data_IF_709097367705
#
_entry.id   IF_709097367705
#
_cell.length_a   1.000
_cell.length_b   1.000
_cell.length_c   1.000
_cell.angle_alpha   90.00
_cell.angle_beta   90.00
_cell.angle_gamma   90.00
#
_symmetry.space_group_name_H-M   'P 1'
#
loop_
_entity.id
_entity.type
_entity.pdbx_description
1 polymer ?
#
# COMPACT_ATOMS: atom_id res chain seq x y z
N UNK A 1 16.57 14.48 43.39
CA UNK A 1 17.66 14.67 43.03
C UNK A 1 18.24 13.52 42.64
N UNK A 2 18.72 13.35 41.60
CA UNK A 2 19.40 12.07 40.55
C UNK A 2 19.46 12.05 39.51
N UNK A 3 20.63 12.72 39.24
CA UNK A 3 20.46 13.36 37.68
C UNK A 3 20.98 11.93 36.57
N UNK A 4 20.57 11.51 35.72
CA UNK A 4 20.94 10.94 34.58
C UNK A 4 22.20 11.60 33.75
N UNK A 5 23.04 10.81 33.65
CA UNK A 5 24.64 11.59 32.77
C UNK A 5 24.16 10.69 31.48
N UNK A 6 24.16 11.12 30.27
CA UNK A 6 23.79 11.31 29.18
C UNK A 6 25.88 10.93 28.88
N UNK A 7 25.83 9.84 28.11
CA UNK A 7 27.39 9.25 27.63
C UNK A 7 27.67 9.76 26.26
N UNK A 8 28.23 10.84 25.80
CA UNK A 8 28.57 11.19 24.43
C UNK A 8 29.69 10.23 24.21
N UNK A 9 29.35 9.39 22.51
CA UNK A 9 29.76 9.15 21.85
C UNK A 9 30.51 9.57 20.43
N UNK A 10 31.95 10.25 20.93
CA UNK A 10 32.49 11.24 19.96
C UNK A 10 33.20 10.45 18.69
N UNK A 11 32.15 10.60 17.63
CA UNK A 11 32.73 10.37 16.38
C UNK A 11 33.51 11.62 15.60
N UNK A 12 35.13 11.78 15.54
CA UNK A 12 36.26 12.09 14.29
C UNK A 12 35.81 12.35 13.22
N UNK A 13 35.64 13.54 12.75
CA UNK A 13 35.60 13.65 11.21
C UNK A 13 36.39 14.88 10.97
N UNK A 14 36.89 15.29 10.19
CA UNK A 14 37.95 16.12 10.25
C UNK A 14 37.26 17.03 8.94
N UNK A 15 37.40 18.16 9.79
CA UNK A 15 36.55 19.97 8.63
C UNK A 15 36.30 19.71 7.87
N UNK A 16 34.86 19.81 7.80
CA UNK A 16 34.35 21.05 6.37
C UNK A 16 32.82 21.30 7.23
N UNK A 17 32.32 22.77 7.20
CA UNK A 17 31.45 23.16 7.90
C UNK A 17 30.47 22.67 8.11
N UNK A 18 29.25 21.99 8.82
CA UNK A 18 27.99 21.81 8.84
C UNK A 18 27.49 22.37 9.96
N UNK A 19 26.47 23.42 9.57
CA UNK A 19 25.45 24.35 10.57
C UNK A 19 24.84 22.85 11.33
N UNK A 20 25.55 22.95 12.62
CA UNK A 20 24.54 22.08 13.26
C UNK A 20 23.31 22.78 13.65
N UNK A 21 22.07 22.29 12.99
CA UNK A 21 20.67 23.10 13.15
C UNK A 21 20.29 21.39 14.54
N UNK A 22 20.52 22.05 15.90
CA UNK A 22 19.36 21.40 16.57
C UNK A 22 18.42 21.68 16.74
N UNK A 23 17.18 20.05 16.06
CA UNK A 23 16.38 20.16 15.83
C UNK A 23 15.98 19.65 17.54
N UNK A 24 14.91 20.89 17.76
CA UNK A 24 13.94 20.08 19.32
C UNK A 24 13.04 18.85 18.84
N UNK A 25 12.99 17.70 19.27
CA UNK A 25 12.27 16.90 18.81
C UNK A 25 10.82 17.43 18.57
N UNK A 26 10.12 18.24 19.40
CA UNK A 26 8.95 18.97 18.97
C UNK A 26 8.83 19.41 17.65
N UNK A 27 9.92 20.01 16.77
CA UNK A 27 9.36 20.47 15.73
C UNK A 27 10.17 19.50 14.78
N UNK A 28 10.86 18.73 14.58
CA UNK A 28 10.63 17.48 13.51
C UNK A 28 9.76 16.31 13.48
N UNK A 29 8.59 16.40 14.46
CA UNK A 29 7.62 15.36 14.38
C UNK A 29 6.38 16.71 13.51
N UNK A 30 6.22 17.55 13.57
CA UNK A 30 5.35 18.71 12.69
C UNK A 30 4.75 18.14 11.03
N UNK A 31 5.60 17.39 10.74
CA UNK A 31 5.73 17.52 9.23
C UNK A 31 5.39 16.01 9.04
N UNK A 32 5.17 14.60 9.65
CA UNK A 32 4.89 13.40 9.35
C UNK A 32 3.19 13.19 8.96
N UNK A 33 2.13 13.88 9.54
CA UNK A 33 0.99 14.44 9.68
C UNK A 33 0.66 14.39 8.53
N UNK A 34 -0.72 14.15 8.00
CA UNK A 34 -1.40 14.11 7.00
C UNK A 34 -0.53 14.16 5.47
N UNK A 35 0.28 12.94 5.32
CA UNK A 35 0.60 12.86 3.84
C UNK A 35 -0.09 12.17 3.24
N UNK A 36 -1.01 11.49 3.62
CA UNK A 36 -1.70 10.82 2.66
C UNK A 36 -3.31 11.22 2.83
N UNK A 37 -4.58 11.00 1.69
CA UNK A 37 -5.93 10.86 1.99
C UNK A 37 -6.07 9.46 1.75
N UNK A 38 -7.32 9.15 2.34
CA UNK A 38 -7.69 7.82 2.49
C UNK A 38 -8.97 7.25 1.86
N UNK A 39 -9.56 6.87 1.48
CA UNK A 39 -10.55 6.34 0.33
C UNK A 39 -10.87 4.98 0.54
N UNK A 40 -12.63 4.90 1.22
CA UNK A 40 -13.35 3.64 1.41
C UNK A 40 -13.25 3.09 -0.77
N UNK A 41 -12.62 2.31 -0.73
CA UNK A 41 -12.88 1.51 -1.96
C UNK A 41 -13.83 0.76 -2.06
N UNK A 42 -14.66 0.25 -1.08
CA UNK A 42 -15.82 -0.64 -0.81
C UNK A 42 -16.99 -0.50 -0.32
N UNK A 43 -17.13 0.39 -0.12
CA UNK A 43 -18.24 1.28 1.08
C UNK A 43 -19.94 0.53 0.23
N UNK A 44 -20.48 -0.25 1.02
CA UNK A 44 -21.59 -0.95 0.89
C UNK A 44 -21.48 -2.57 0.65
N UNK A 45 -20.24 -3.23 0.22
CA UNK A 45 -19.66 -4.30 0.00
C UNK A 45 -18.96 -5.24 0.99
N UNK A 46 -19.54 -4.90 1.71
CA UNK A 46 -18.77 -5.17 3.07
C UNK A 46 -19.03 -7.31 3.54
N UNK A 47 -17.80 -8.00 3.40
CA UNK A 47 -16.72 -7.85 3.73
C UNK A 47 -15.96 -7.48 2.69
N UNK A 48 -14.60 -6.96 2.54
CA UNK A 48 -13.70 -6.87 0.99
C UNK A 48 -12.28 -7.35 1.54
N UNK A 49 -11.77 -7.23 0.49
CA UNK A 49 -10.01 -7.10 0.67
C UNK A 49 -9.54 -6.30 -0.78
N UNK A 50 -9.03 -5.20 -0.77
CA UNK A 50 -8.12 -4.90 -2.07
C UNK A 50 -6.36 -5.51 -1.90
N UNK A 51 -5.79 -6.05 -2.62
CA UNK A 51 -5.23 -6.54 -2.88
C UNK A 51 -3.46 -6.16 -3.85
N UNK A 52 -3.89 -5.26 -4.85
CA UNK A 52 -3.23 -5.17 -5.70
C UNK A 52 -3.61 -3.14 -6.40
N UNK A 53 -2.57 -2.68 -6.78
CA UNK A 53 -2.63 -1.76 -7.21
C UNK A 53 -1.81 -1.33 -8.55
N UNK A 54 -2.60 -0.57 -9.61
CA UNK A 54 -1.45 -0.12 -10.31
C UNK A 54 -1.15 1.26 -10.74
N UNK A 55 0.00 1.60 -11.57
CA UNK A 55 0.44 2.96 -11.89
C UNK A 55 -0.53 4.27 -12.84
N UNK A 56 -2.01 3.13 -12.90
CA UNK A 56 -2.87 4.11 -13.38
C UNK A 56 -4.27 4.23 -12.13
N UNK A 57 -4.25 3.88 -10.88
CA UNK A 57 -4.59 3.83 -10.02
C UNK A 57 -6.10 2.62 -10.06
N UNK A 58 -5.54 2.05 -10.68
CA UNK A 58 -6.78 0.91 -10.69
C UNK A 58 -6.46 -0.59 -9.82
N UNK A 59 -7.44 -0.72 -8.94
CA UNK A 59 -7.68 -1.35 -7.81
C UNK A 59 -7.84 -2.70 -8.11
N UNK A 60 -7.26 -3.97 -7.53
CA UNK A 60 -8.09 -5.38 -7.41
C UNK A 60 -8.02 -5.72 -6.27
N UNK A 61 -8.74 -6.95 -6.05
CA UNK A 61 -9.29 -7.27 -4.92
C UNK A 61 -10.48 -8.33 -4.94
N UNK A 62 -10.82 -8.93 -3.76
CA UNK A 62 -12.23 -9.61 -3.33
C UNK A 62 -13.27 -8.77 -3.08
N UNK A 63 -14.43 -9.12 -3.43
CA UNK A 63 -15.22 -7.84 -2.54
C UNK A 63 -16.63 -9.07 -2.58
N UNK A 64 -17.80 -8.48 -1.95
CA UNK A 64 -18.99 -9.06 -2.36
C UNK A 64 -20.12 -8.50 -3.07
N UNK A 65 -20.89 -9.08 -3.75
CA UNK A 65 -21.86 -7.95 -4.80
C UNK A 65 -23.21 -8.94 -5.04
N UNK A 66 -23.00 -10.05 -4.20
CA UNK A 66 -24.60 -10.72 -3.61
C UNK A 66 -24.41 -11.87 -2.62
N UNK A 67 -25.39 -12.52 -2.31
CA UNK A 67 -25.67 -13.35 -1.31
C UNK A 67 -24.56 -14.77 -1.16
N UNK A 68 -23.99 -15.07 -1.85
CA UNK A 68 -22.86 -16.36 -2.70
C UNK A 68 -21.38 -15.80 -2.72
N UNK A 69 -20.37 -16.08 -2.13
CA UNK A 69 -19.15 -16.21 -2.24
C UNK A 69 -18.38 -14.58 -2.71
N UNK A 70 -17.25 -14.56 -2.86
CA UNK A 70 -16.28 -13.82 -2.92
C UNK A 70 -16.29 -13.55 -3.87
N UNK A 71 -16.20 -12.21 -4.98
CA UNK A 71 -15.92 -12.20 -6.44
C UNK A 71 -15.25 -11.54 -6.47
N UNK A 72 -14.33 -11.28 -7.79
CA UNK A 72 -13.31 -10.65 -8.12
C UNK A 72 -13.77 -9.06 -8.63
N UNK A 73 -13.19 -8.64 -7.89
CA UNK A 73 -13.58 -7.03 -8.71
C UNK A 73 -12.42 -6.08 -9.19
N UNK A 74 -12.89 -5.14 -9.79
CA UNK A 74 -11.70 -4.19 -9.79
C UNK A 74 -12.16 -2.55 -9.63
N UNK A 75 -11.81 -1.84 -8.80
CA UNK A 75 -12.23 -0.63 -8.65
C UNK A 75 -11.33 0.81 -9.88
N UNK A 76 -12.21 1.68 -10.36
CA UNK A 76 -11.72 2.53 -10.49
C UNK A 76 -11.91 4.22 -10.19
N UNK A 77 -11.69 5.18 -10.48
CA UNK A 77 -11.35 6.38 -10.12
C UNK A 77 -12.88 6.89 -10.72
N UNK A 78 -13.40 6.33 -12.16
CA UNK A 78 -13.86 6.90 -13.02
C UNK A 78 -15.16 5.81 -12.80
N UNK A 79 -15.43 4.47 -12.27
CA UNK A 79 -16.13 3.32 -12.41
C UNK A 79 -17.18 2.86 -11.29
N UNK A 80 -16.10 3.75 -10.35
CA UNK A 80 -15.63 2.98 -8.75
C UNK A 80 -15.92 1.54 -8.84
N UNK A 81 -16.31 0.73 -8.19
CA UNK A 81 -15.71 -0.86 -7.57
C UNK A 81 -17.15 -1.82 -8.52
N UNK A 82 -16.51 -2.26 -9.28
CA UNK A 82 -17.10 -3.29 -10.15
C UNK A 82 -16.74 -5.01 -10.38
N UNK A 83 -17.74 -5.49 -10.60
CA UNK A 83 -16.89 -7.29 -11.14
C UNK A 83 -16.43 -7.61 -12.12
N UNK A 84 -15.55 -7.97 -11.77
CA UNK A 84 -14.82 -8.95 -13.47
C UNK A 84 -15.76 -10.25 -13.83
N UNK A 85 -16.28 -10.54 -14.77
CA UNK A 85 -16.90 -11.35 -16.04
C UNK A 85 -16.10 -12.65 -16.11
N UNK A 86 -16.22 -13.25 -14.73
CA UNK A 86 -15.56 -14.53 -15.28
C UNK A 86 -15.95 -15.82 -15.61
N UNK A 87 -17.39 -15.50 -15.75
CA UNK A 87 -18.38 -16.76 -16.57
C UNK A 87 -19.21 -17.17 -15.12
N UNK A 88 -19.49 -18.16 -15.35
CA UNK A 88 -20.12 -19.13 -14.12
C UNK A 88 -18.89 -19.61 -13.20
N UNK A 89 -19.05 -19.27 -12.11
CA UNK A 89 -17.64 -19.51 -11.32
C UNK A 89 -18.30 -19.96 -9.64
N UNK A 90 -17.98 -20.45 -8.77
CA UNK A 90 -18.31 -20.26 -7.77
C UNK A 90 -17.64 -19.11 -6.56
N UNK A 91 -16.66 -18.67 -7.17
CA UNK A 91 -15.94 -17.42 -6.31
C UNK A 91 -14.78 -17.19 -6.92
N UNK A 92 -14.08 -15.94 -6.77
CA UNK A 92 -12.57 -15.60 -7.61
C UNK A 92 -12.00 -14.39 -6.38
N UNK A 93 -10.90 -14.56 -6.54
CA UNK A 93 -9.88 -13.47 -6.09
C UNK A 93 -8.76 -13.15 -7.14
N UNK A 94 -8.95 -11.47 -7.49
CA UNK A 94 -7.66 -11.15 -8.23
C UNK A 94 -6.63 -10.64 -7.31
N UNK A 95 -5.48 -10.79 -7.64
CA UNK A 95 -4.25 -11.03 -6.30
C UNK A 95 -3.18 -10.09 -7.27
N UNK A 96 -3.45 -9.74 -8.25
CA UNK A 96 -2.21 -8.46 -8.99
C UNK A 96 -2.81 -8.06 -10.25
N UNK A 97 -2.38 -6.89 -10.21
CA UNK A 97 -2.84 -6.06 -12.10
C UNK A 97 -1.77 -5.52 -12.54
N UNK A 98 -1.12 -6.04 -13.22
CA UNK A 98 -0.38 -5.12 -14.20
C UNK A 98 -0.73 -3.32 -14.95
N UNK A 99 0.38 -2.69 -14.81
CA UNK A 99 -0.04 -1.42 -15.70
C UNK A 99 -0.46 -1.04 -17.17
N UNK A 100 -0.66 -2.48 -17.72
CA UNK A 100 -1.48 -2.76 -18.97
C UNK A 100 -3.07 -3.08 -18.75
N UNK A 101 -3.45 -2.69 -17.19
CA UNK A 101 -4.79 -3.28 -16.62
C UNK A 101 -5.35 -4.59 -16.96
N UNK A 102 -3.96 -5.74 -16.91
CA UNK A 102 -4.17 -7.34 -16.84
C UNK A 102 -4.30 -7.70 -15.51
N UNK A 103 -5.58 -8.37 -14.95
CA UNK A 103 -5.52 -8.76 -14.02
C UNK A 103 -5.18 -10.16 -13.82
N UNK A 104 -4.31 -10.99 -12.40
CA UNK A 104 -3.94 -12.49 -12.49
C UNK A 104 -4.61 -12.43 -11.05
N UNK A 105 -4.81 -14.09 -11.08
CA UNK A 105 -5.31 -14.11 -9.80
C UNK A 105 -6.18 -15.63 -9.71
N UNK A 106 -7.04 -16.08 -8.77
CA UNK A 106 -7.76 -17.27 -9.42
C UNK A 106 -9.28 -17.81 -9.01
N UNK A 107 -10.06 -18.81 -9.56
CA UNK A 107 -11.49 -19.00 -9.43
C UNK A 107 -11.72 -19.88 -8.83
N UNK A 108 -13.13 -20.82 -8.52
CA UNK A 108 -13.14 -21.83 -8.19
C UNK A 108 -14.12 -21.89 -9.33
N UNK A 109 -14.17 -23.30 -10.26
CA UNK A 109 -15.15 -23.60 -11.43
C UNK A 109 -16.19 -23.93 -10.88
N UNK A 110 -16.13 -24.95 -9.51
CA UNK A 110 -17.34 -25.88 -8.76
C UNK A 110 -17.23 -25.80 -7.16
N UNK A 111 -17.89 -25.99 -6.46
CA UNK A 111 -17.54 -26.36 -4.99
C UNK A 111 -17.25 -27.16 -4.60
N UNK A 112 -16.05 -27.86 -5.16
CA UNK A 112 -15.23 -29.00 -5.49
C UNK A 112 -13.91 -27.76 -4.29
N UNK A 113 -13.68 -26.84 -4.52
CA UNK A 113 -12.68 -25.55 -3.68
C UNK A 113 -11.70 -26.01 -4.41
N UNK A 114 -11.61 -26.40 -5.78
CA UNK A 114 -9.95 -26.27 -6.40
C UNK A 114 -9.74 -25.36 -7.39
N UNK A 115 -8.64 -24.65 -6.98
CA UNK A 115 -8.04 -23.04 -7.40
C UNK A 115 -7.77 -23.22 -8.63
N UNK A 116 -8.11 -22.57 -9.72
CA UNK A 116 -7.44 -22.19 -11.09
C UNK A 116 -7.09 -20.69 -11.39
N UNK A 117 -6.27 -20.76 -11.81
CA UNK A 117 -5.44 -19.68 -12.27
C UNK A 117 -5.79 -19.19 -13.17
N UNK A 118 -6.20 -17.31 -13.39
CA UNK A 118 -6.63 -16.74 -14.44
C UNK A 118 -5.63 -15.85 -15.00
N UNK A 119 -5.85 -15.25 -15.64
CA UNK A 119 -5.22 -13.97 -16.62
C UNK A 119 -6.90 -13.49 -17.13
N UNK A 120 -7.10 -12.30 -17.13
CA UNK A 120 -8.58 -11.34 -17.16
C UNK A 120 -7.34 -9.99 -17.90
N UNK A 121 -8.07 -9.66 -19.07
CA UNK A 121 -7.58 -8.57 -20.09
C UNK A 121 -9.04 -8.22 -21.00
N UNK A 122 -8.60 -6.95 -21.57
CA UNK A 122 -9.96 -6.95 -22.89
C UNK A 122 -10.12 -7.88 -23.76
N UNK A 123 -10.29 -8.95 -23.44
CA UNK A 123 -10.30 -9.95 -24.12
C UNK A 123 -11.12 -10.85 -23.40
N UNK A 124 -11.19 -10.19 -22.75
CA UNK A 124 -12.21 -11.57 -21.13
C UNK A 124 -10.77 -12.72 -20.56
N UNK A 125 -11.66 -13.69 -19.62
CA UNK A 125 -11.00 -14.05 -18.94
C UNK A 125 -9.88 -15.38 -19.68
N UNK A 126 -9.03 -16.03 -19.05
CA UNK A 126 -7.82 -17.01 -19.86
C UNK A 126 -7.51 -17.57 -18.49
N UNK A 127 -7.86 -18.84 -18.63
CA UNK A 127 -8.09 -20.45 -17.97
C UNK A 127 -6.53 -20.57 -17.98
N UNK A 128 -5.32 -20.14 -17.02
CA UNK A 128 -4.06 -20.93 -17.44
C UNK A 128 -4.04 -22.29 -17.39
N UNK A 129 -4.38 -22.98 -16.96
CA UNK A 129 -4.27 -24.32 -16.49
C UNK A 129 -3.91 -25.16 -15.10
N UNK A 130 -3.00 -25.75 -15.24
CA UNK A 130 -2.14 -26.43 -14.04
C UNK A 130 -0.74 -27.20 -14.72
N UNK A 131 0.06 -26.99 -14.11
CA UNK A 131 1.08 -28.54 -14.43
C UNK A 131 0.68 -29.80 -14.02
N UNK A 132 -0.45 -30.22 -14.25
CA UNK A 132 -1.05 -31.34 -14.72
C UNK A 132 -1.59 -32.20 -13.28
N UNK A 133 -1.60 -31.25 -12.01
CA UNK A 133 -2.53 -31.54 -10.65
C UNK A 133 -3.84 -31.00 -10.93
N UNK A 134 -4.73 -31.01 -9.40
CA UNK A 134 -5.83 -30.26 -9.58
C UNK A 134 -5.75 -28.39 -9.41
N UNK A 135 -5.00 -27.95 -9.06
CA UNK A 135 -5.15 -26.63 -8.64
C UNK A 135 -4.29 -25.63 -8.83
N UNK A 136 -4.46 -24.54 -9.11
CA UNK A 136 -3.43 -23.51 -9.30
C UNK A 136 -3.71 -22.06 -9.22
N UNK A 137 -2.84 -21.06 -9.03
CA UNK A 137 -3.00 -20.08 -8.10
C UNK A 137 -2.00 -19.02 -9.07
N UNK A 138 -2.38 -17.98 -10.01
CA UNK A 138 -1.36 -16.82 -10.75
C UNK A 138 -1.39 -15.64 -9.25
N UNK A 139 0.33 -15.31 -8.72
CA UNK A 139 0.25 -14.68 -7.44
C UNK A 139 0.63 -12.96 -8.03
N UNK A 140 1.15 -12.94 -9.41
CA UNK A 140 1.63 -11.62 -9.87
C UNK A 140 2.14 -11.57 -11.51
N UNK A 141 1.98 -10.69 -11.57
CA UNK A 141 2.43 -10.09 -13.32
C UNK A 141 3.40 -9.20 -13.26
N UNK A 142 4.12 -9.08 -14.55
CA UNK A 142 5.10 -8.28 -15.04
C UNK A 142 4.49 -7.43 -15.71
N UNK A 143 4.29 -6.12 -16.16
CA UNK A 143 3.93 -5.19 -17.19
C UNK A 143 4.06 -5.79 -18.47
N UNK A 144 5.24 -6.76 -19.09
CA UNK A 144 5.20 -7.69 -20.20
C UNK A 144 4.62 -8.98 -20.20
N UNK A 145 3.69 -9.34 -19.01
CA UNK A 145 2.64 -9.87 -19.25
C UNK A 145 2.94 -11.21 -18.64
N UNK A 146 4.08 -11.49 -18.31
CA UNK A 146 4.22 -13.13 -17.37
C UNK A 146 3.99 -12.72 -16.33
N UNK A 147 3.12 -13.88 -16.07
CA UNK A 147 2.61 -14.36 -15.01
C UNK A 147 3.20 -15.52 -14.30
N UNK A 148 3.23 -15.17 -12.92
CA UNK A 148 4.16 -16.10 -12.03
C UNK A 148 2.67 -16.61 -10.73
N UNK A 149 3.37 -18.08 -10.11
CA UNK A 149 2.24 -18.27 -9.28
C UNK A 149 2.56 -20.16 -8.95
N UNK A 150 1.95 -20.43 -8.38
CA UNK A 150 2.05 -21.89 -7.77
C UNK A 150 1.05 -22.90 -8.71
N UNK A 151 1.28 -24.41 -8.98
CA UNK A 151 0.12 -24.98 -9.30
C UNK A 151 0.60 -26.45 -8.77
N UNK A 152 -0.36 -27.57 -8.33
CA UNK A 152 0.10 -28.69 -8.35
C UNK A 152 0.75 -29.48 -9.19
N UNK A 153 1.96 -30.13 -9.29
CA UNK A 153 1.88 -31.11 -10.35
C UNK A 153 1.35 -32.84 -10.38
N UNK A 154 1.81 -33.88 -11.16
CA UNK A 154 1.58 -34.91 -10.62
C UNK A 154 2.12 -35.20 -9.13
N UNK A 155 1.68 -35.91 -8.31
CA UNK A 155 1.55 -36.43 -6.71
C UNK A 155 1.30 -35.33 -6.34
N UNK A 156 0.94 -34.73 -6.45
CA UNK A 156 0.24 -33.54 -5.53
C UNK A 156 1.43 -32.77 -5.60
N UNK A 157 2.40 -32.40 -5.40
CA UNK A 157 3.50 -31.50 -5.06
C UNK A 157 3.28 -30.44 -5.73
N UNK A 158 3.29 -28.63 -4.95
CA UNK A 158 3.40 -27.83 -5.07
C UNK A 158 4.84 -26.64 -5.72
N UNK A 159 4.07 -27.14 -7.24
CA UNK A 159 5.11 -26.26 -7.68
C UNK A 159 5.30 -24.78 -8.46
N UNK A 160 5.94 -24.29 -8.46
CA UNK A 160 6.01 -23.11 -8.39
C UNK A 160 6.17 -22.91 -10.46
N UNK A 161 5.39 -21.98 -11.16
CA UNK A 161 4.97 -21.74 -11.99
C UNK A 161 5.79 -20.09 -12.96
N UNK A 162 5.96 -20.07 -14.02
CA UNK A 162 5.98 -19.24 -15.00
C UNK A 162 5.20 -19.53 -16.24
N UNK A 163 4.08 -18.80 -16.72
CA UNK A 163 2.98 -18.81 -18.08
C UNK A 163 3.40 -17.58 -18.94
N UNK A 164 3.66 -17.56 -19.69
CA UNK A 164 4.27 -17.17 -20.97
C UNK A 164 3.92 -17.71 -22.37
N UNK A 165 3.42 -16.89 -23.03
CA UNK A 165 3.07 -17.43 -24.77
C UNK A 165 2.40 -18.43 -24.76
N UNK A 166 1.10 -18.31 -23.51
CA UNK A 166 0.06 -19.49 -23.60
C UNK A 166 0.37 -20.31 -22.94
N UNK A 167 1.75 -20.61 -22.02
CA UNK A 167 1.95 -21.79 -21.84
C UNK A 167 2.55 -21.76 -20.48
N UNK A 168 2.20 -22.44 -19.56
CA UNK A 168 2.87 -22.63 -18.14
C UNK A 168 3.93 -23.53 -17.93
N UNK A 169 4.93 -23.22 -17.43
CA UNK A 169 6.04 -23.84 -17.07
C UNK A 169 6.45 -24.00 -15.92
N UNK A 170 6.97 -25.14 -15.40
CA UNK A 170 7.29 -25.35 -13.75
C UNK A 170 8.86 -24.72 -14.14
N UNK A 171 9.05 -23.45 -13.09
CA UNK A 171 10.39 -22.95 -12.75
C UNK A 171 11.12 -23.89 -12.34
N UNK A 172 12.46 -23.74 -12.46
CA UNK A 172 13.41 -25.02 -11.95
C UNK A 172 13.76 -24.80 -10.46
N UNK A 173 13.47 -26.42 -10.17
CA UNK A 173 13.53 -26.64 -8.49
C UNK A 173 14.26 -28.08 -8.50
N UNK A 174 15.04 -28.35 -7.85
CA UNK A 174 15.51 -29.82 -7.61
C UNK A 174 13.86 -31.02 -7.74
N UNK A 175 14.10 -31.93 -8.10
CA UNK A 175 13.14 -32.63 -8.80
C UNK A 175 12.39 -33.24 -6.81
N UNK A 176 12.06 -33.33 -6.06
CA UNK A 176 11.55 -33.25 -4.80
C UNK A 176 11.27 -32.05 -3.95
N UNK A 177 12.10 -30.73 -4.70
CA UNK A 177 11.29 -29.15 -4.50
C UNK A 177 10.22 -28.60 -4.60
N UNK A 178 9.66 -28.99 -3.49
CA UNK A 178 7.72 -27.84 -3.93
C UNK A 178 7.92 -25.98 -3.53
N UNK A 179 7.43 -25.11 -3.95
CA UNK A 179 7.80 -24.00 -3.36
C UNK A 179 6.31 -23.21 -3.92
N UNK A 180 7.01 -21.54 -3.99
CA UNK A 180 5.62 -20.73 -4.71
C UNK A 180 6.45 -19.86 -5.17
N UNK A 181 6.31 -19.18 -6.18
CA UNK A 181 6.64 -18.01 -6.99
C UNK A 181 5.34 -17.14 -6.61
N UNK A 182 5.88 -15.74 -5.27
CA UNK A 182 4.80 -15.08 -5.02
C UNK A 182 5.11 -13.55 -5.33
N UNK A 183 5.86 -13.10 -6.23
CA UNK A 183 6.13 -11.89 -7.15
C UNK A 183 7.47 -11.77 -8.31
N UNK A 184 7.46 -11.20 -8.74
CA UNK A 184 7.85 -10.73 -10.36
C UNK A 184 8.37 -9.27 -10.74
N UNK A 185 9.51 -9.19 -11.11
CA UNK A 185 9.74 -7.47 -11.91
C UNK A 185 9.82 -7.49 -13.29
N UNK A 186 9.78 -6.44 -13.99
CA UNK A 186 9.99 -6.37 -15.25
C UNK A 186 10.89 -6.91 -16.39
N UNK A 187 11.97 -7.08 -15.17
CA UNK A 187 13.23 -7.52 -15.69
C UNK A 187 13.20 -9.15 -15.79
N UNK A 188 12.02 -9.97 -15.50
CA UNK A 188 11.80 -11.67 -15.28
C UNK A 188 12.89 -12.38 -14.23
N UNK A 189 12.36 -11.29 -13.32
CA UNK A 189 13.27 -11.57 -12.04
C UNK A 189 11.92 -12.16 -11.19
N UNK A 190 12.06 -13.71 -10.46
CA UNK A 190 10.90 -14.07 -9.78
C UNK A 190 11.10 -14.14 -8.24
N UNK A 191 10.62 -13.95 -7.32
CA UNK A 191 10.96 -14.07 -6.21
C UNK A 191 10.29 -14.87 -5.36
N UNK A 192 10.18 -15.60 -4.47
CA UNK A 192 9.25 -16.54 -3.28
C UNK A 192 9.88 -17.50 -2.48
N UNK A 193 9.20 -18.29 -2.44
CA UNK A 193 10.12 -19.55 -1.46
C UNK A 193 10.29 -20.97 -1.72
N UNK A 194 11.45 -21.97 -1.31
CA UNK A 194 10.75 -23.36 -1.36
C UNK A 194 11.37 -24.02 0.02
N UNK A 195 11.04 -25.13 -0.20
CA UNK A 195 11.18 -25.77 0.71
C UNK A 195 12.57 -26.57 0.61
N UNK A 196 12.84 -26.79 1.60
CA UNK A 196 14.50 -27.13 2.06
C UNK A 196 14.20 -28.66 3.25
N UNK A 197 14.91 -29.30 2.20
CA UNK A 197 15.05 -30.82 3.01
C UNK A 197 16.61 -31.12 3.23
N UNK A 198 16.79 -32.13 3.97
CA UNK A 198 18.17 -32.36 4.21
C UNK A 198 18.29 -34.02 3.59
N UNK A 199 19.61 -34.19 3.46
CA UNK A 199 20.00 -35.30 2.86
C UNK A 199 19.40 -36.53 3.33
N UNK A 200 18.93 -36.72 4.56
CA UNK A 200 18.22 -37.37 4.86
C UNK A 200 16.74 -38.04 4.44
N UNK A 201 16.12 -36.98 3.58
CA UNK A 201 14.92 -36.53 3.28
C UNK A 201 13.98 -35.99 4.00
N UNK A 202 14.16 -35.26 5.10
CA UNK A 202 13.73 -34.39 6.15
C UNK A 202 13.18 -32.95 5.65
N UNK A 203 12.18 -32.86 6.23
CA UNK A 203 11.74 -31.27 5.96
C UNK A 203 12.31 -30.12 6.56
N UNK A 204 13.44 -29.46 6.44
CA UNK A 204 13.87 -28.68 7.05
C UNK A 204 13.14 -27.55 7.48
N UNK A 205 12.66 -26.47 6.33
CA UNK A 205 11.71 -25.78 6.18
C UNK A 205 11.69 -24.92 5.10
N UNK A 206 10.71 -23.93 5.06
CA UNK A 206 11.03 -23.26 3.54
C UNK A 206 11.94 -22.08 3.94
N UNK A 207 12.37 -21.92 2.75
CA UNK A 207 13.54 -20.64 2.43
C UNK A 207 13.68 -19.62 1.35
N UNK A 208 13.83 -18.58 1.90
CA UNK A 208 13.31 -17.44 0.63
C UNK A 208 14.73 -17.36 -0.69
N UNK A 209 13.83 -17.63 -1.61
CA UNK A 209 14.58 -17.51 -3.12
C UNK A 209 14.13 -16.64 -4.12
N UNK A 210 15.07 -16.13 -5.30
CA UNK A 210 14.52 -15.95 -6.63
C UNK A 210 15.01 -16.78 -7.94
N UNK A 211 14.49 -16.34 -8.85
CA UNK A 211 15.13 -16.90 -10.29
C UNK A 211 15.27 -16.17 -10.71
N UNK A 212 16.34 -16.32 -11.62
CA UNK A 212 16.69 -15.21 -13.06
C UNK A 212 16.17 -15.77 -13.66
N UNK A 213 16.32 -14.56 -15.02
CA UNK A 213 15.66 -14.83 -15.90
C UNK A 213 15.86 -16.09 -17.17
N UNK A 214 16.67 -16.63 -17.01
CA UNK A 214 16.77 -18.18 -17.47
C UNK A 214 16.92 -19.18 -16.87
N UNK A 215 15.70 -18.98 -15.28
CA UNK A 215 15.09 -19.77 -14.39
C UNK A 215 15.80 -20.50 -13.48
N UNK A 216 16.98 -20.10 -13.60
CA UNK A 216 17.67 -21.00 -12.58
C UNK A 216 17.30 -20.28 -10.89
N UNK A 217 17.29 -21.30 -9.92
CA UNK A 217 17.26 -20.56 -8.57
C UNK A 217 18.37 -20.45 -7.57
N UNK A 218 18.54 -18.98 -6.96
CA UNK A 218 19.08 -18.49 -6.11
C UNK A 218 18.24 -18.30 -4.61
N UNK A 219 19.61 -18.99 -3.54
CA UNK A 219 18.88 -18.79 -2.20
C UNK A 219 18.88 -17.39 -1.89
N UNK A 220 18.23 -16.55 -1.11
CA UNK A 220 18.82 -15.54 0.27
C UNK A 220 19.04 -16.06 1.01
N UNK A 221 19.88 -15.38 2.13
CA UNK A 221 20.03 -15.22 3.45
C UNK A 221 18.91 -14.82 4.31
N UNK A 222 19.28 -15.21 5.34
CA UNK A 222 18.65 -15.07 6.46
C UNK A 222 18.84 -14.19 7.57
N UNK A 223 18.13 -13.45 8.72
CA UNK A 223 18.85 -13.02 9.80
C UNK A 223 19.51 -13.53 10.82
N UNK A 224 18.87 -14.96 11.01
CA UNK A 224 19.47 -16.03 11.97
C UNK A 224 20.42 -16.53 11.36
N UNK A 225 21.10 -16.74 9.75
CA UNK A 225 21.71 -17.32 9.55
C UNK A 225 21.48 -19.18 8.86
N UNK A 226 20.33 -19.39 9.47
CA UNK A 226 19.37 -20.69 9.31
C UNK A 226 19.35 -21.10 8.22
N UNK A 227 19.31 -22.05 7.39
CA UNK A 227 18.69 -22.48 6.18
C UNK A 227 17.76 -22.33 5.66
N UNK A 228 16.75 -22.14 6.57
CA UNK A 228 15.16 -22.12 6.42
C UNK A 228 14.49 -21.57 7.39
N UNK A 229 13.56 -20.91 6.87
CA UNK A 229 12.17 -19.75 8.02
C UNK A 229 12.18 -18.24 7.28
N UNK A 230 11.47 -18.66 6.66
CA UNK A 230 11.50 -17.05 5.62
C UNK A 230 10.76 -17.45 3.94
N UNK A 231 10.41 -15.99 3.46
CA UNK A 231 9.95 -16.15 2.10
C UNK A 231 10.31 -14.56 1.69
N UNK A 232 10.66 -14.44 0.21
CA UNK A 232 10.60 -13.18 -0.45
C UNK A 232 8.88 -12.54 -1.35
N UNK A 233 8.80 -11.73 -0.89
CA UNK A 233 6.92 -11.57 -1.53
C UNK A 233 7.32 -10.91 -2.74
N UNK A 234 8.07 -9.67 -3.04
CA UNK A 234 8.25 -8.81 -3.80
C UNK A 234 9.51 -8.20 -4.00
N UNK A 235 9.50 -7.80 -5.51
CA UNK A 235 10.94 -6.91 -6.01
C UNK A 235 10.73 -5.63 -7.25
N UNK A 236 11.20 -5.26 -6.92
CA UNK A 236 11.56 -4.32 -7.48
C UNK A 236 12.42 -3.91 -8.83
N UNK A 237 12.69 -3.61 -10.55
CA UNK A 237 13.07 -3.42 -11.29
C UNK A 237 14.31 -3.28 -11.01
N UNK A 238 14.62 -2.86 -9.73
CA UNK A 238 16.46 -2.68 -9.44
C UNK A 238 16.84 -4.16 -8.85
N UNK A 239 16.30 -5.00 -8.80
CA UNK A 239 16.41 -6.18 -8.49
C UNK A 239 16.46 -6.06 -6.72
N UNK A 240 15.90 -5.22 -5.82
CA UNK A 240 15.28 -4.64 -4.82
C UNK A 240 14.61 -6.01 -4.17
N UNK A 241 15.10 -6.96 -3.13
CA UNK A 241 13.50 -8.12 -3.24
C UNK A 241 13.47 -7.91 -1.70
N UNK A 242 11.90 -7.76 -1.40
CA UNK A 242 11.50 -7.16 0.13
C UNK A 242 10.80 -9.04 0.61
N UNK A 243 10.64 -8.67 1.77
CA UNK A 243 9.92 -10.12 2.44
C UNK A 243 9.75 -10.24 4.00
N UNK A 244 10.69 -11.49 4.51
CA UNK A 244 10.31 -11.69 6.12
C UNK A 244 10.95 -12.83 6.18
N UNK A 245 11.76 -12.79 7.09
CA UNK A 245 12.74 -13.98 7.51
C UNK A 245 13.02 -14.29 9.43
N UNK A 246 13.29 -15.44 9.84
CA UNK A 246 13.25 -15.43 11.46
C UNK A 246 14.38 -14.97 11.81
N UNK A 247 14.29 -14.24 13.30
CA UNK A 247 15.15 -13.24 13.88
C UNK A 247 15.67 -14.06 14.75
N UNK A 248 16.68 -14.10 14.86
CA UNK A 248 17.60 -15.40 16.21
C UNK A 248 17.36 -15.25 17.49
N UNK A 249 16.48 -14.79 17.92
CA UNK A 249 16.64 -14.38 19.43
C UNK A 249 14.76 -14.77 19.56
N UNK A 250 13.93 -15.62 18.99
CA UNK A 250 12.57 -16.37 19.12
C UNK A 250 12.37 -16.61 17.95
N UNK A 251 10.52 -17.36 17.87
CA UNK A 251 9.83 -17.17 16.77
C UNK A 251 9.12 -16.20 16.09
N UNK A 252 10.02 -15.09 16.10
CA UNK A 252 9.48 -13.86 15.58
C UNK A 252 10.19 -13.82 14.22
N UNK A 253 9.49 -13.52 13.16
CA UNK A 253 9.49 -12.86 11.67
C UNK A 253 10.16 -11.68 11.73
N UNK A 254 10.93 -10.97 10.76
CA UNK A 254 11.12 -9.45 10.54
C UNK A 254 11.19 -9.20 9.29
N UNK A 255 11.03 -7.85 9.37
CA UNK A 255 10.83 -7.51 7.70
C UNK A 255 11.96 -6.79 7.29
N UNK A 256 12.37 -7.83 6.09
CA UNK A 256 13.59 -7.57 5.43
C UNK A 256 13.49 -7.36 4.07
N UNK A 257 15.01 -6.35 3.70
CA UNK A 257 15.68 -6.02 2.84
C UNK A 257 16.63 -7.14 2.18
N UNK A 258 16.42 -7.41 0.57
CA UNK A 258 17.47 -7.89 0.11
C UNK A 258 18.24 -7.14 -1.33
N UNK A 259 19.76 -6.99 -0.81
CA UNK A 259 19.89 -5.89 -1.79
C UNK A 259 21.50 -6.23 -1.74
N UNK A 260 22.02 -6.09 -2.72
CA UNK A 260 23.43 -6.47 -3.33
C UNK A 260 24.02 -8.07 -2.76
N UNK A 261 23.22 -8.99 -2.36
CA UNK A 261 23.74 -10.29 -1.89
C UNK A 261 23.78 -10.21 -0.60
N UNK A 262 22.95 -9.15 -0.07
CA UNK A 262 22.71 -8.76 1.68
C UNK A 262 21.86 -8.74 2.36
N UNK A 263 21.06 -9.46 3.44
CA UNK A 263 19.35 -9.46 4.15
C UNK A 263 20.11 -8.01 5.04
N UNK A 264 18.78 -7.61 5.09
CA UNK A 264 19.04 -6.09 6.09
C UNK A 264 17.70 -6.15 6.48
N UNK A 265 17.78 -6.01 7.86
CA UNK A 265 17.00 -6.06 9.31
C UNK A 265 16.04 -4.81 8.92
N UNK A 266 15.15 -4.93 8.52
CA UNK A 266 13.94 -3.01 8.57
C UNK A 266 12.92 -3.35 9.67
N UNK A 267 12.55 -3.91 10.93
CA UNK A 267 11.96 -4.30 11.87
C UNK A 267 11.95 -2.55 12.46
N UNK A 268 11.26 -1.99 13.28
CA UNK A 268 11.18 -0.95 13.79
C UNK A 268 11.60 -1.30 15.41
N UNK A 269 12.78 -0.94 16.18
CA UNK A 269 13.13 -1.00 17.74
C UNK A 269 12.14 -0.54 18.59
N UNK A 270 11.15 -1.24 19.43
CA UNK A 270 10.40 -0.76 20.33
C UNK A 270 9.79 -1.96 20.98
N UNK A 271 10.74 -1.97 22.03
CA UNK A 271 9.97 -2.71 22.95
C UNK A 271 8.80 -4.16 23.16
N UNK A 272 9.36 -5.23 22.00
CA UNK A 272 7.69 -6.30 21.86
C UNK A 272 8.34 -7.61 21.05
N UNK A 273 7.78 -8.74 21.28
CA UNK A 273 8.11 -9.78 20.68
C UNK A 273 7.03 -10.05 19.86
N UNK A 274 7.35 -8.74 19.02
CA UNK A 274 6.43 -8.66 17.98
C UNK A 274 6.84 -9.31 16.40
N UNK A 275 5.89 -9.26 15.13
CA UNK A 275 6.93 -9.94 14.26
C UNK A 275 6.38 -8.85 12.79
N UNK A 276 7.14 -8.65 11.86
CA UNK A 276 7.02 -7.73 10.82
C UNK A 276 7.06 -8.56 9.47
N UNK A 277 6.70 -8.24 8.61
CA UNK A 277 6.59 -8.49 7.22
C UNK A 277 6.44 -7.50 5.89
N UNK A 278 7.19 -6.93 5.21
CA UNK A 278 6.92 -6.40 4.25
C UNK A 278 6.56 -7.10 2.63
N UNK A 279 5.92 -6.55 2.21
CA UNK A 279 4.92 -7.27 1.71
C UNK A 279 4.86 -6.79 -0.27
N UNK A 280 5.46 -5.64 -0.25
CA UNK A 280 5.21 -4.93 -1.86
C UNK A 280 6.37 -3.79 -1.55
N UNK A 281 6.87 -3.52 -2.73
CA UNK A 281 8.10 -2.59 -2.50
C UNK A 281 7.96 -1.92 -4.25
N UNK A 282 7.80 -0.46 -4.33
CA UNK A 282 8.09 0.30 -5.68
C UNK A 282 9.44 0.60 -6.16
N UNK A 283 9.01 0.98 -7.25
CA UNK A 283 10.60 1.38 -7.79
C UNK A 283 11.56 2.69 -7.33
N UNK A 284 11.11 3.48 -6.40
CA UNK A 284 11.46 4.07 -5.46
C UNK A 284 12.14 3.47 -3.88
N UNK A 285 12.23 2.34 -3.79
CA UNK A 285 12.23 1.49 -2.92
C UNK A 285 11.57 2.00 -1.52
N UNK A 286 10.12 2.47 -1.38
CA UNK A 286 9.31 2.71 -0.63
C UNK A 286 8.99 1.11 -0.49
N UNK A 287 9.03 0.70 0.85
CA UNK A 287 8.77 -0.96 1.32
C UNK A 287 7.59 -0.29 2.24
N UNK A 288 6.14 -1.31 2.24
CA UNK A 288 4.94 -1.49 2.80
C UNK A 288 4.89 -3.11 3.19
N UNK A 289 3.63 -2.40 4.37
CA UNK A 289 3.62 -3.87 4.60
C UNK A 289 2.65 -3.67 6.06
N UNK A 290 3.27 -4.73 7.29
CA UNK A 290 2.10 -5.10 8.06
C UNK A 290 3.41 -5.53 9.44
N UNK A 291 3.20 -5.01 10.74
CA UNK A 291 3.68 -5.16 11.87
C UNK A 291 2.79 -5.89 12.83
N UNK A 292 2.96 -6.74 13.71
CA UNK A 292 1.88 -7.44 14.92
C UNK A 292 2.77 -7.41 16.18
N UNK A 293 1.95 -6.93 16.93
CA UNK A 293 2.64 -7.00 18.36
C UNK A 293 2.08 -8.91 18.82
N UNK A 294 2.57 -8.60 20.43
CA UNK A 294 2.45 -10.13 20.81
C UNK A 294 1.02 -10.31 21.52
N UNK A 295 -0.19 -9.86 21.26
CA UNK A 295 -1.29 -9.99 20.87
C UNK A 295 -2.41 -10.33 20.00
N UNK A 296 -1.29 -10.13 18.51
CA UNK A 296 -1.41 -10.27 16.97
C UNK A 296 -2.67 -8.80 16.76
N UNK A 297 -2.31 -7.77 17.48
CA UNK A 297 -2.68 -6.49 16.73
C UNK A 297 -1.72 -6.13 15.88
N UNK A 298 -2.02 -6.06 14.64
CA UNK A 298 -1.42 -5.74 13.63
C UNK A 298 -1.53 -4.35 13.35
N UNK A 299 -0.78 -3.84 12.38
CA UNK A 299 -0.70 -2.12 12.04
C UNK A 299 0.29 -2.49 10.49
N UNK A 300 -0.22 -1.72 9.65
CA UNK A 300 0.54 -1.13 8.60
C UNK A 300 1.69 -0.13 8.69
N UNK A 301 2.28 -0.65 7.78
CA UNK A 301 3.91 0.40 7.75
C UNK A 301 4.22 1.08 6.50
N UNK A 302 4.80 1.99 6.32
CA UNK A 302 5.26 2.40 5.01
C UNK A 302 6.86 2.49 5.91
N UNK A 303 8.33 2.22 4.73
CA UNK A 303 9.74 2.34 5.15
C UNK A 303 10.32 2.55 3.62
N UNK A 304 10.94 3.51 4.45
CA UNK A 304 12.23 4.51 3.87
C UNK A 304 13.66 4.23 4.07
N UNK A 305 14.63 4.33 3.22
CA UNK A 305 16.52 4.31 3.65
C UNK A 305 16.28 5.51 4.94
N UNK A 306 15.93 6.33 4.39
CA UNK A 306 15.93 7.98 5.07
C UNK A 306 14.65 7.76 6.16
N UNK A 307 13.77 7.53 6.83
CA UNK A 307 12.57 7.50 7.42
C UNK A 307 12.76 6.69 8.65
N UNK A 308 13.17 4.85 7.78
CA UNK A 308 12.98 3.69 8.77
C UNK A 308 11.50 3.66 8.30
N UNK A 309 10.69 2.59 9.36
CA UNK A 309 9.70 1.99 9.02
C UNK A 309 8.85 3.31 9.87
N UNK A 310 7.99 3.74 9.54
CA UNK A 310 6.77 4.48 10.10
C UNK A 310 5.01 3.97 10.31
N UNK A 311 4.66 3.87 11.11
CA UNK A 311 2.98 3.45 11.11
C UNK A 311 2.26 4.33 9.91
N UNK A 312 1.55 3.81 9.36
CA UNK A 312 0.92 4.13 8.19
C UNK A 312 -0.70 5.06 8.76
N UNK A 313 -1.05 4.37 9.42
CA UNK A 313 -1.97 5.30 10.56
C UNK A 313 -1.61 6.73 11.51
N UNK A 314 -0.66 7.05 11.19
CA UNK A 314 0.32 8.49 11.41
C UNK A 314 0.28 9.34 10.72
N UNK A 315 0.10 8.75 9.44
CA UNK A 315 0.24 9.39 7.78
C UNK A 315 -1.46 10.59 7.37
N UNK A 316 -2.39 9.72 8.06
CA UNK A 316 -4.04 9.88 7.83
C UNK A 316 -4.30 11.44 8.18
N UNK A 317 -4.96 11.79 7.83
CA UNK A 317 -5.97 13.18 8.29
C UNK A 317 -6.50 12.63 9.50
N UNK A 318 -6.85 14.17 10.29
CA UNK A 318 -7.00 13.28 11.94
C UNK A 318 -8.61 12.79 11.46
N UNK A 319 -9.33 12.38 12.59
CA UNK A 319 -10.46 12.19 12.69
C UNK A 319 -10.89 11.25 11.23
N UNK A 320 -9.89 10.75 10.72
CA UNK A 320 -10.59 9.54 9.56
C UNK A 320 -11.09 8.17 9.86
N UNK A 321 -11.30 8.02 11.30
CA UNK A 321 -11.39 6.74 11.54
C UNK A 321 -11.24 5.04 11.16
N UNK A 322 -10.05 5.52 10.54
CA UNK A 322 -9.73 4.23 9.72
C UNK A 322 -8.49 3.75 11.65
N UNK A 323 -8.23 2.49 11.09
CA UNK A 323 -7.39 2.06 11.66
C UNK A 323 -6.61 0.84 10.88
N UNK A 324 -5.76 1.18 10.43
CA UNK A 324 -5.13 0.93 9.17
C UNK A 324 -3.99 -0.47 9.56
N UNK A 325 -4.42 -1.79 9.02
CA UNK A 325 -4.11 -2.86 10.03
C UNK A 325 -2.81 -3.64 8.99
N UNK A 326 -2.93 -3.56 7.56
CA UNK A 326 -1.96 -3.99 6.85
C UNK A 326 -2.47 -3.31 5.50
N UNK A 327 -0.76 -2.83 4.91
CA UNK A 327 -0.71 -2.60 3.69
C UNK A 327 -0.54 -3.91 2.66
N UNK A 328 -1.01 -4.14 1.75
CA UNK A 328 -0.87 -5.34 0.60
C UNK A 328 0.15 -4.98 -0.50
N UNK A 329 -0.04 -3.58 -1.19
CA UNK A 329 0.45 -3.38 -2.13
C UNK A 329 0.44 -1.42 -2.59
N UNK A 330 1.80 -1.56 -3.24
CA UNK A 330 2.13 -0.12 -3.40
C UNK A 330 2.65 -0.02 -4.88
N UNK A 331 2.19 0.96 -5.36
CA UNK A 331 2.59 1.61 -7.11
C UNK A 331 3.58 2.32 -6.87
N UNK A 332 3.91 2.87 -8.20
CA UNK A 332 5.22 3.93 -8.27
C UNK A 332 5.05 5.52 -8.03
N UNK A 333 3.44 5.67 -8.00
CA UNK A 333 3.07 6.92 -7.57
C UNK A 333 2.73 6.51 -5.89
N UNK A 334 3.17 6.10 -5.46
CA UNK A 334 3.46 5.48 -3.89
C UNK A 334 2.24 5.70 -3.53
N UNK A 335 1.06 5.33 -4.26
CA UNK A 335 -0.22 4.94 -3.86
C UNK A 335 -0.31 3.58 -2.74
N UNK A 336 -0.91 3.65 -1.98
CA UNK A 336 -0.84 2.36 -0.74
C UNK A 336 -1.95 1.44 -1.10
N UNK A 337 -2.18 0.48 -1.48
CA UNK A 337 -4.22 -0.62 -1.16
C UNK A 337 -3.37 -1.44 0.10
N UNK A 338 -4.62 -1.72 0.59
CA UNK A 338 -4.61 -2.37 2.01
C UNK A 338 -5.66 -2.70 2.69
N UNK A 339 -6.38 -3.35 3.79
CA UNK A 339 -6.85 -3.54 5.18
C UNK A 339 -6.91 -2.85 5.85
N UNK A 340 -8.11 -2.00 6.60
CA UNK A 340 -8.20 -1.82 7.82
C UNK A 340 -9.35 -2.02 8.69
N UNK A 341 -9.77 -1.88 9.56
CA UNK A 341 -11.35 -1.30 10.12
C UNK A 341 -11.44 -0.25 10.46
N UNK A 342 -13.27 0.44 10.27
CA UNK A 342 -13.41 1.76 10.30
C UNK A 342 -15.00 1.45 11.17
N UNK A 343 -14.80 2.12 12.22
CA UNK A 343 -15.83 1.89 13.29
C UNK A 343 -15.69 0.37 13.66
N UNK A 344 -16.70 -0.17 13.42
CA UNK A 344 -17.29 -1.94 13.97
C UNK A 344 -17.42 -2.44 12.54
N UNK A 345 -16.93 -2.04 11.83
CA UNK A 345 -16.78 -2.90 10.26
C UNK A 345 -14.81 -2.64 10.38
N UNK A 346 -14.77 -4.12 10.35
CA UNK A 346 -13.49 -5.01 10.00
C UNK A 346 -13.50 -5.63 8.49
N UNK A 347 -11.87 -5.80 7.85
CA UNK A 347 -11.70 -5.80 6.82
C UNK A 347 -12.40 -5.07 5.29
N UNK A 348 -12.02 -3.70 6.05
CA UNK A 348 -12.43 -2.55 5.08
C UNK A 348 -11.30 -2.42 4.10
N UNK A 349 -11.41 -2.44 2.66
CA UNK A 349 -10.17 -2.46 1.63
C UNK A 349 -9.68 -0.63 1.78
N UNK A 350 -8.72 0.15 1.74
CA UNK A 350 -8.60 1.23 1.98
C UNK A 350 -7.38 1.51 0.69
N UNK A 351 -7.96 2.74 -0.12
CA UNK A 351 -6.60 3.22 -0.92
C UNK A 351 -6.13 3.97 -0.20
N UNK A 352 -4.71 4.07 0.18
CA UNK A 352 -3.91 6.03 1.00
C UNK A 352 -3.50 6.17 -0.61
N UNK A 353 -3.78 7.70 -0.93
CA UNK A 353 -3.15 8.18 -2.10
C UNK A 353 -2.02 9.44 -1.54
N UNK A 354 -0.94 9.76 -1.40
CA UNK A 354 -0.43 10.50 -1.57
C UNK A 354 -0.85 12.18 -1.65
N UNK A 355 -0.55 12.60 -0.55
CA UNK A 355 -0.97 14.21 -0.57
C UNK A 355 0.17 15.50 -0.95
N UNK A 356 -0.15 15.73 -2.18
CA UNK A 356 1.35 17.41 -2.54
C UNK A 356 0.70 18.48 -2.38
N UNK A 357 0.43 19.28 -1.16
CA UNK A 357 -0.24 20.66 -0.92
C UNK A 357 0.96 21.40 -2.05
N UNK A 358 0.51 22.16 -2.69
CA UNK A 358 0.68 23.10 -3.68
C UNK A 358 0.54 24.57 -3.22
N UNK A 359 -0.87 24.79 -3.28
CA UNK A 359 -1.95 25.95 -2.44
C UNK A 359 -1.52 25.96 -0.66
N UNK A 360 -1.42 27.18 -0.58
CA UNK A 360 -1.41 27.61 1.18
C UNK A 360 -2.56 28.08 1.25
N UNK A 361 -3.25 27.48 2.17
CA UNK A 361 -4.45 28.07 2.66
C UNK A 361 -4.52 28.43 3.98
N UNK A 362 -5.01 29.52 4.37
CA UNK A 362 -4.99 30.30 5.39
C UNK A 362 -5.91 29.77 6.33
N UNK A 363 -5.96 29.74 7.95
CA UNK A 363 -7.42 29.61 8.87
C UNK A 363 -8.28 31.04 8.49
N UNK A 364 -9.22 30.78 9.20
CA UNK A 364 -10.44 31.93 9.25
C UNK A 364 -9.72 32.73 9.64
N UNK A 365 -10.11 34.19 9.59
CA UNK A 365 -10.24 35.63 10.22
C UNK A 365 -11.15 36.46 10.27
N UNK A 366 -11.22 36.70 11.64
CA UNK A 366 -11.13 36.57 12.51
C UNK A 366 -11.37 34.80 13.54
N UNK A 367 -11.80 33.82 12.97
CA UNK A 367 -12.39 32.93 13.47
C UNK A 367 -13.15 32.70 14.47
N UNK A 368 -14.12 33.40 14.26
CA UNK A 368 -15.22 33.77 15.77
C UNK A 368 -16.09 33.29 15.30
N UNK A 369 -17.16 32.48 16.03
CA UNK A 369 -18.58 32.21 15.53
C UNK A 369 -19.84 33.55 15.27
N UNK A 370 -20.68 33.30 14.66
CA UNK A 370 -21.38 34.67 14.37
C UNK A 370 -20.89 36.15 14.19
N UNK A 371 -19.55 35.52 13.48
CA UNK A 371 -18.93 36.91 13.46
C UNK A 371 -18.30 36.22 11.46
N UNK A 372 -18.44 37.75 10.32
CA UNK A 372 -17.87 37.76 9.08
C UNK A 372 -16.18 37.40 9.45
N UNK A 373 -16.25 36.18 8.24
CA UNK A 373 -14.68 35.95 8.75
C UNK A 373 -13.77 35.22 7.52
N UNK A 374 -12.84 35.84 6.92
CA UNK A 374 -11.90 35.34 5.42
C UNK A 374 -10.91 34.57 5.61
N UNK A 375 -11.33 33.35 4.14
CA UNK A 375 -10.16 32.47 4.38
C UNK A 375 -9.74 32.90 2.61
N UNK A 376 -8.01 32.59 2.77
CA UNK A 376 -7.25 32.87 1.84
C UNK A 376 -7.01 31.77 1.38
N UNK A 377 -6.65 31.37 -0.24
CA UNK A 377 -5.92 30.26 -0.50
C UNK A 377 -4.84 31.19 -1.53
N UNK A 378 -3.66 30.95 -1.18
CA UNK A 378 -2.37 31.75 -1.73
C UNK A 378 -1.39 30.66 -3.13
N UNK A 379 -0.48 31.14 -3.58
CA UNK A 379 0.28 30.64 -4.27
C UNK A 379 -0.45 30.16 -5.24
N UNK A 380 -1.52 30.71 -5.89
CA UNK A 380 -2.72 29.69 -7.01
C UNK A 380 -2.04 30.62 -8.11
N UNK A 381 -2.28 29.68 -9.63
CA UNK A 381 -2.23 30.55 -10.84
C UNK A 381 -2.89 31.45 -11.17
N UNK A 382 -2.71 32.80 -11.46
CA UNK A 382 -3.54 33.93 -11.61
C UNK A 382 -4.47 33.54 -12.43
N UNK A 383 -5.49 34.13 -12.32
CA UNK A 383 -6.91 33.69 -13.31
C UNK A 383 -7.64 32.64 -13.03
N UNK A 384 -6.85 31.34 -12.40
CA UNK A 384 -7.22 30.18 -11.65
C UNK A 384 -8.76 30.28 -10.96
N UNK A 385 -9.78 29.16 -11.08
CA UNK A 385 -10.67 28.63 -10.44
C UNK A 385 -10.46 28.24 -8.97
N UNK A 386 -10.41 28.68 -7.91
CA UNK A 386 -10.47 28.19 -6.73
C UNK A 386 -11.47 27.63 -5.81
N UNK A 387 -11.84 26.22 -5.71
CA UNK A 387 -13.11 25.85 -4.54
C UNK A 387 -12.63 25.67 -3.11
N UNK A 388 -13.10 26.34 -2.34
CA UNK A 388 -12.87 26.07 -1.16
C UNK A 388 -13.91 25.00 -0.56
N UNK A 389 -13.59 24.09 0.12
CA UNK A 389 -13.92 23.00 0.80
C UNK A 389 -14.35 23.27 2.29
N UNK A 390 -15.30 22.35 3.01
CA UNK A 390 -14.88 22.08 4.69
C UNK A 390 -15.64 20.41 5.32
N UNK A 391 -15.25 20.03 6.17
CA UNK A 391 -15.61 18.98 6.37
C UNK A 391 -15.21 18.46 7.86
N UNK A 392 -16.39 17.54 8.37
CA UNK A 392 -16.08 17.32 9.81
C UNK A 392 -15.16 16.14 9.96
N UNK A 393 -14.66 15.27 9.02
CA UNK A 393 -13.70 13.95 9.30
C UNK A 393 -13.05 14.31 8.27
N UNK A 394 -11.61 13.97 8.64
CA UNK A 394 -10.14 13.25 7.89
C UNK A 394 -11.28 12.17 6.80
N UNK A 395 -10.21 12.18 5.41
CA UNK A 395 -10.94 10.99 4.29
C UNK A 395 -10.16 10.79 3.19
N UNK A 396 -10.69 10.57 2.24
CA UNK A 396 -9.91 10.56 1.08
C UNK A 396 -11.03 11.05 -0.46
N UNK A 397 -11.61 12.05 -0.36
CA UNK A 397 -12.76 12.40 -1.03
C UNK A 397 -12.47 12.62 -2.61
N UNK A 398 -13.27 12.15 -3.58
CA UNK A 398 -12.59 11.98 -5.06
C UNK A 398 -13.42 13.80 -5.16
N UNK A 399 -12.55 14.78 -6.07
CA UNK A 399 -13.12 15.50 -6.52
C UNK A 399 -13.34 14.42 -8.63
N UNK A 400 -14.59 14.62 -9.25
CA UNK A 400 -14.80 13.67 -9.82
C UNK A 400 -14.32 14.28 -11.39
N UNK A 401 -13.71 15.51 -11.70
CA UNK A 401 -12.84 16.21 -12.18
C UNK A 401 -11.57 16.45 -12.33
N UNK A 402 -11.16 15.57 -11.10
CA UNK A 402 -9.82 15.60 -10.81
C UNK A 402 -8.83 14.23 -10.42
N UNK A 403 -7.77 13.95 -11.40
CA UNK A 403 -7.38 12.60 -11.47
C UNK A 403 -6.63 12.21 -9.87
N UNK A 404 -6.83 11.15 -8.99
CA UNK A 404 -6.52 10.57 -7.62
C UNK A 404 -4.71 10.25 -8.03
N UNK A 405 -4.37 9.62 -9.40
CA UNK A 405 -3.46 10.19 -9.50
C UNK A 405 -2.11 11.24 -8.79
N UNK A 406 -2.76 12.33 -9.22
CA UNK A 406 -1.81 13.69 -8.85
C UNK A 406 -2.26 14.09 -7.12
N UNK A 407 -3.57 13.99 -7.03
CA UNK A 407 -3.95 14.17 -5.63
C UNK A 407 -5.35 14.30 -5.21
N UNK A 408 -5.61 13.25 -4.09
CA UNK A 408 -7.33 13.61 -3.53
C UNK A 408 -7.12 14.50 -2.27
N UNK A 409 -8.18 14.65 -1.98
CA UNK A 409 -8.33 15.44 -1.15
C UNK A 409 -8.26 14.70 0.69
N UNK A 410 -8.14 15.12 1.44
CA UNK A 410 -8.17 14.84 2.95
C UNK A 410 -9.21 14.99 3.92
N UNK A 411 -10.24 15.25 2.90
CA UNK A 411 -11.50 15.33 3.70
C UNK A 411 -12.33 13.85 3.56
N UNK A 412 -13.43 13.90 4.17
CA UNK A 412 -14.19 13.09 3.54
C UNK A 412 -15.67 13.59 3.56
N UNK A 413 -16.67 13.87 3.22
CA UNK A 413 -17.86 14.16 2.33
C UNK A 413 -17.90 15.86 2.51
N UNK A 414 -16.61 15.98 1.69
CA UNK A 414 -16.92 17.58 1.76
C UNK A 414 -17.93 17.96 1.32
N UNK A 415 -18.11 19.48 2.02
CA UNK A 415 -19.21 20.38 1.43
C UNK A 415 -18.10 22.09 0.88
N UNK A 416 -18.76 22.05 0.06
CA UNK A 416 -18.63 23.59 -1.22
C UNK A 416 -19.02 24.37 -0.17
N UNK A 417 -17.92 25.35 0.45
CA UNK A 417 -18.40 26.77 1.17
C UNK A 417 -18.09 27.59 0.24
N UNK A 418 -17.73 27.75 -1.32
CA UNK A 418 -17.47 28.73 -2.15
C UNK A 418 -16.84 28.17 -3.46
N UNK A 419 -16.34 29.73 -4.14
CA UNK A 419 -15.58 29.84 -4.96
C UNK A 419 -14.89 31.22 -5.32
N UNK A 420 -13.47 31.22 -5.29
CA UNK A 420 -12.80 32.40 -6.07
C UNK A 420 -11.86 32.07 -6.87
N UNK A 421 -11.94 33.46 -7.92
CA UNK A 421 -10.66 33.31 -8.80
C UNK A 421 -9.81 34.12 -8.47
N UNK A 422 -8.46 33.92 -8.94
CA UNK A 422 -7.14 33.88 -7.89
C UNK A 422 -7.14 35.23 -8.95
N UNK A 423 -6.90 36.06 -8.04
CA UNK A 423 -5.88 37.63 -8.31
C UNK A 423 -4.60 38.07 -8.98
N UNK A 424 -4.26 38.86 -9.54
CA UNK A 424 -3.08 39.56 -10.35
C UNK A 424 -1.58 38.73 -9.02
N UNK A 425 -1.70 38.77 -8.09
CA UNK A 425 -1.00 38.20 -6.88
C UNK A 425 -1.00 36.65 -6.49
N UNK A 426 -1.76 35.83 -7.42
CA UNK A 426 -2.19 34.56 -7.11
C UNK A 426 -2.94 34.22 -5.83
N UNK A 427 -3.78 34.93 -5.15
CA UNK A 427 -4.86 34.85 -4.30
C UNK A 427 -6.60 35.41 -4.63
N UNK A 428 -6.67 34.00 -4.30
CA UNK A 428 -8.21 33.84 -4.21
C UNK A 428 -8.49 33.62 -2.76
N UNK A 429 -10.29 34.31 -2.50
CA UNK A 429 -10.35 35.16 -1.00
C UNK A 429 -12.01 34.36 -1.10
N UNK A 430 -12.72 33.82 -0.03
CA UNK A 430 -14.18 33.67 -0.08
C UNK A 430 -14.08 34.61 1.71
N UNK A 431 -15.70 35.07 1.81
CA UNK A 431 -15.97 35.66 3.43
C UNK A 431 -17.14 34.46 3.70
N UNK A 432 -17.47 34.19 4.85
CA UNK A 432 -18.70 33.79 5.63
C UNK A 432 -18.87 34.10 6.78
N UNK A 433 -20.09 33.96 7.23
CA UNK A 433 -20.35 33.97 8.58
C UNK A 433 -20.66 32.57 9.59
N UNK A 434 -19.11 32.75 10.45
CA UNK A 434 -19.64 31.22 10.62
C UNK A 434 -20.41 30.95 11.87
N UNK A 435 -21.24 30.24 11.52
CA UNK A 435 -22.76 29.83 12.50
C UNK A 435 -22.42 29.54 13.80
N UNK A 436 -23.05 29.93 14.87
CA UNK A 436 -22.57 29.96 16.30
C UNK A 436 -22.88 28.43 16.63
N UNK A 437 -23.19 27.86 15.99
CA UNK A 437 -23.61 26.19 16.33
C UNK A 437 -22.26 25.78 16.22
N UNK A 438 -21.31 25.74 15.37
CA UNK A 438 -20.01 25.56 15.52
C UNK A 438 -18.86 26.07 16.14
N UNK A 439 -19.22 26.52 17.38
CA UNK A 439 -18.62 27.31 18.17
C UNK A 439 -18.15 25.98 19.07
N UNK A 440 -16.67 25.78 19.56
CA UNK A 440 -16.32 24.74 20.14
C UNK A 440 -15.73 23.95 19.25
N UNK A 441 -15.99 23.27 18.17
CA UNK A 441 -15.94 22.45 16.93
C UNK A 441 -14.96 22.56 16.39
N UNK A 442 -14.40 21.43 16.08
CA UNK A 442 -13.15 21.43 15.43
C UNK A 442 -13.90 21.08 13.41
N UNK A 443 -12.89 21.92 12.82
CA UNK A 443 -13.59 21.08 11.23
C UNK A 443 -12.32 21.55 10.11
N UNK A 444 -12.02 20.43 9.08
CA UNK A 444 -11.21 20.41 8.53
C UNK A 444 -11.80 21.28 7.21
N UNK A 445 -10.64 22.02 6.61
CA UNK A 445 -10.49 23.14 5.25
C UNK A 445 -9.79 22.47 4.37
N UNK A 446 -10.01 22.46 3.29
CA UNK A 446 -8.83 22.67 2.07
C UNK A 446 -9.29 23.38 0.52
N UNK A 447 -8.55 23.55 -0.61
CA UNK A 447 -9.15 24.07 -0.95
C UNK A 447 -8.09 23.22 -2.24
N UNK A 448 -8.91 23.65 -3.46
CA UNK A 448 -8.11 22.78 -5.03
C UNK A 448 -8.49 23.77 -6.37
N UNK A 449 -7.61 23.56 -7.26
CA UNK A 449 -7.38 24.39 -8.19
C UNK A 449 -8.37 23.46 -9.58
N UNK A 450 -9.66 23.71 -9.70
CA UNK A 450 -10.44 22.47 -10.38
C UNK A 450 -9.69 22.28 -11.52
N UNK A 451 -8.47 23.05 -12.33
CA UNK A 451 -8.35 23.59 -13.99
C UNK A 451 -7.13 22.57 -13.92
N UNK A 452 -5.51 22.53 -12.36
CA UNK A 452 -4.71 21.76 -12.96
C UNK A 452 -4.72 20.62 -11.23
N UNK A 453 -5.53 20.76 -10.81
CA UNK A 453 -6.01 19.54 -9.64
C UNK A 453 -5.00 19.87 -8.66
N UNK A 454 -4.68 21.31 -8.62
CA UNK A 454 -3.82 21.58 -7.33
C UNK A 454 -4.53 21.60 -5.87
N UNK A 455 -4.29 20.84 -5.13
CA UNK A 455 -4.82 21.19 -4.36
C UNK A 455 -3.81 22.14 -3.14
N UNK A 456 -4.56 22.52 -1.46
CA UNK A 456 -4.31 23.18 -0.15
C UNK A 456 -3.14 22.20 0.81
N UNK A 457 -3.00 22.44 1.56
CA UNK A 457 -2.41 21.90 2.54
C UNK A 457 -3.91 21.46 3.77
N UNK A 458 -4.35 20.62 4.51
CA UNK A 458 -5.01 20.54 5.38
C UNK A 458 -5.15 21.58 6.32
N UNK A 459 -6.35 22.25 6.49
CA UNK A 459 -6.16 23.23 7.79
C UNK A 459 -7.33 22.90 8.76
N UNK A 460 -6.94 22.66 9.88
CA UNK A 460 -7.65 21.79 10.70
C UNK A 460 -7.77 23.41 12.06
N UNK A 461 -9.19 23.84 12.12
CA UNK A 461 -9.38 24.90 12.87
C UNK A 461 -10.75 24.47 13.95
N UNK A 462 -10.55 24.90 15.07
CA UNK A 462 -11.49 25.09 16.02
C UNK A 462 -12.04 26.85 16.27
N UNK A 463 -13.51 26.66 16.27
CA UNK A 463 -14.58 28.21 16.18
C UNK A 463 -14.60 28.49 17.69
N UNK A 464 -14.37 29.90 17.85
CA UNK A 464 -14.53 30.00 19.23
C UNK A 464 -16.20 30.32 19.42
#
# INVERSE_FOLDING_TARGET
>A
MGEYTMRTSNLHCHLGMTVVVLCCASHCIASLHEQYAILDIASGHEPAAGMCVNNSAVCGGWFVFGPLFDEAGVWTQQQGLFPLDLGEVQGSIVLDISNSNQAVGYYWPEIAWQSRAFLYDTSGMVDLGTLGGEEAEANAISDSGVVVGWSYGPGGKRRPFVYRDGVMRRLKTTENEEGQALGINNNDVVVGYKYRWSDSGQLIGNAPCYWTPDGRPHWLATLDKTPSQGGATAVNDANVIVGATSFPNGANMHAVIWEGGRVHDIHAWGSGLGSSSAVSINHHNVVVGHKSNDKFKSAAFVWTQETGMILANLLLPPRSHWDLQSAVDINDLNMIIGRGSRGDVIYRPFLLTPVYPSIDLTEFSPGVSGQMSTIEAQNVPPGATVHFLGARWGGGALITTCDVTKNALQLEDPRQLGTAVADENGVATIQGVIPEKWAGREILFQAFVRETCEISNLVVQTFE
#
